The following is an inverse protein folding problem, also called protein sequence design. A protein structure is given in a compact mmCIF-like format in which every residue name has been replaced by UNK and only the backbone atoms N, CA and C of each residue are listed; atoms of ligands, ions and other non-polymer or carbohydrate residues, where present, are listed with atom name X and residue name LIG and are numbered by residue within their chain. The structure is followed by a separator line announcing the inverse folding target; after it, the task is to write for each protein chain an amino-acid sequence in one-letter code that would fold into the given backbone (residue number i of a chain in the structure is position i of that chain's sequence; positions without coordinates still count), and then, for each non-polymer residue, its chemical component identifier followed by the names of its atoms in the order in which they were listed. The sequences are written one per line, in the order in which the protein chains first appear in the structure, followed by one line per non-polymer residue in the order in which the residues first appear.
data_IF_652709758308
#
_entry.id   IF_652709758308
#
_cell.length_a   1.000
_cell.length_b   1.000
_cell.length_c   1.000
_cell.angle_alpha   90.00
_cell.angle_beta   90.00
_cell.angle_gamma   90.00
#
_symmetry.space_group_name_H-M   'P 1'
#
loop_
_entity.id
_entity.type
_entity.pdbx_description
1 polymer ?
#
# COMPACT_ATOMS: atom_id res chain seq x y z
N UNK A 1 -54.96 -72.83 6.74
CA UNK A 1 -54.29 -72.00 5.97
C UNK A 1 -53.78 -70.79 6.24
N UNK A 2 -52.67 -70.57 6.48
CA UNK A 2 -51.96 -69.60 7.44
C UNK A 2 -51.23 -68.18 6.73
N UNK A 3 -51.73 -67.48 6.67
CA UNK A 3 -51.09 -66.29 5.76
C UNK A 3 -50.55 -65.23 6.40
N UNK A 4 -49.19 -65.10 6.35
CA UNK A 4 -47.75 -64.39 7.05
C UNK A 4 -48.15 -63.09 6.29
N UNK A 5 -48.32 -62.00 7.41
CA UNK A 5 -48.01 -60.76 7.16
C UNK A 5 -46.43 -59.96 7.29
N UNK A 6 -46.07 -59.60 6.64
CA UNK A 6 -44.86 -59.01 6.55
C UNK A 6 -44.75 -57.42 6.72
N UNK A 7 -44.22 -56.90 7.63
CA UNK A 7 -44.22 -55.45 7.89
C UNK A 7 -42.87 -54.87 7.24
N UNK A 8 -42.96 -53.55 6.30
CA UNK A 8 -42.06 -53.14 6.04
C UNK A 8 -41.38 -52.10 7.17
N UNK A 9 -40.16 -52.49 7.30
CA UNK A 9 -39.11 -51.34 8.11
C UNK A 9 -38.70 -50.75 7.65
N UNK A 10 -39.56 -49.25 8.35
CA UNK A 10 -38.96 -47.71 7.45
C UNK A 10 -37.41 -47.13 8.09
N UNK A 11 -36.76 -47.41 7.24
CA UNK A 11 -35.23 -46.34 7.47
C UNK A 11 -35.09 -45.53 8.05
N UNK A 12 -35.58 -44.69 8.79
CA UNK A 12 -35.09 -43.17 9.23
C UNK A 12 -33.59 -42.78 8.77
N UNK A 13 -33.34 -41.85 7.83
CA UNK A 13 -32.31 -41.37 7.25
C UNK A 13 -32.01 -40.46 8.10
N UNK A 14 -31.16 -40.24 9.34
CA UNK A 14 -30.63 -39.21 10.11
C UNK A 14 -29.81 -38.60 9.44
N UNK A 15 -30.07 -37.42 8.77
CA UNK A 15 -29.30 -36.18 8.52
C UNK A 15 -28.84 -35.16 9.15
N UNK A 16 -27.18 -35.27 9.21
CA UNK A 16 -27.02 -34.44 10.09
C UNK A 16 -26.14 -33.34 9.13
N UNK A 17 -26.92 -32.47 9.46
CA UNK A 17 -26.41 -30.77 9.29
C UNK A 17 -25.07 -30.48 9.98
N UNK A 18 -24.17 -30.94 9.25
CA UNK A 18 -23.09 -29.62 9.62
C UNK A 18 -22.87 -28.66 9.56
N UNK A 19 -23.03 -27.24 10.36
CA UNK A 19 -23.24 -26.06 10.59
C UNK A 19 -21.65 -25.63 10.24
N UNK A 20 -21.40 -25.46 9.32
CA UNK A 20 -20.42 -24.80 8.84
C UNK A 20 -20.10 -23.47 9.53
N UNK A 21 -19.29 -23.30 10.71
CA UNK A 21 -18.97 -21.96 11.16
C UNK A 21 -18.04 -21.23 10.87
N UNK A 22 -18.61 -20.13 9.62
CA UNK A 22 -18.00 -19.34 8.99
C UNK A 22 -16.96 -19.02 10.66
N UNK A 23 -15.97 -18.84 10.20
CA UNK A 23 -14.82 -17.94 11.38
C UNK A 23 -14.74 -16.19 10.60
N UNK A 24 -15.85 -16.09 11.39
CA UNK A 24 -16.14 -14.37 10.74
C UNK A 24 -14.51 -13.72 11.09
N UNK A 25 -13.59 -13.22 9.94
CA UNK A 25 -12.59 -12.30 10.16
C UNK A 25 -12.74 -11.36 11.38
N UNK A 26 -12.13 -11.57 12.12
CA UNK A 26 -12.14 -10.30 13.23
C UNK A 26 -12.27 -8.96 13.02
N UNK A 27 -12.51 -8.30 12.92
CA UNK A 27 -12.73 -6.65 12.23
C UNK A 27 -11.29 -6.07 13.49
N UNK A 28 -10.39 -5.29 12.58
CA UNK A 28 -9.16 -5.09 13.01
C UNK A 28 -9.51 -4.12 14.29
N UNK A 29 -8.56 -4.06 15.60
CA UNK A 29 -9.03 -3.64 16.71
C UNK A 29 -8.91 -2.66 16.54
N UNK A 30 -9.94 -1.57 16.50
CA UNK A 30 -9.96 0.00 16.64
C UNK A 30 -8.64 0.60 17.71
N UNK A 31 -7.99 1.72 17.55
CA UNK A 31 -6.70 2.35 17.14
C UNK A 31 -7.19 2.83 18.58
N UNK A 32 -6.48 2.78 19.96
CA UNK A 32 -7.78 3.64 21.01
C UNK A 32 -7.58 5.15 20.81
N UNK A 33 -8.87 5.84 21.90
CA UNK A 33 -8.47 7.08 21.23
C UNK A 33 -7.97 7.98 22.77
N UNK A 34 -6.62 7.17 23.13
CA UNK A 34 -5.98 7.77 24.64
C UNK A 34 -4.92 8.41 23.95
N UNK A 35 -4.33 8.99 24.59
CA UNK A 35 -2.68 9.90 24.36
C UNK A 35 -2.00 8.92 23.79
N UNK A 36 -1.85 7.98 24.00
CA UNK A 36 -1.01 6.83 24.16
C UNK A 36 -1.17 6.40 22.84
N UNK A 37 -2.37 5.89 21.99
CA UNK A 37 -2.79 5.38 21.27
C UNK A 37 -2.07 6.15 20.41
N UNK A 38 -2.64 7.57 20.01
CA UNK A 38 -2.11 8.67 19.05
C UNK A 38 -0.84 9.08 19.11
N UNK A 39 -0.21 8.87 19.97
CA UNK A 39 1.19 8.65 19.84
C UNK A 39 1.74 7.37 19.37
N UNK A 40 1.48 6.46 19.74
CA UNK A 40 1.50 5.39 18.86
C UNK A 40 1.26 4.95 17.43
N UNK A 41 0.42 5.54 16.87
CA UNK A 41 0.01 5.81 15.84
C UNK A 41 0.60 6.72 15.00
N UNK A 42 0.94 8.00 15.41
CA UNK A 42 1.75 8.76 15.26
C UNK A 42 3.50 8.45 15.00
N UNK A 43 3.93 8.05 16.18
CA UNK A 43 5.04 7.20 15.96
C UNK A 43 5.33 5.88 14.95
N UNK A 44 4.08 5.16 14.56
CA UNK A 44 4.21 4.43 13.66
C UNK A 44 4.23 5.02 12.26
N UNK A 45 3.69 5.76 11.93
CA UNK A 45 3.86 6.66 10.58
C UNK A 45 4.98 7.09 10.26
N UNK A 46 5.36 7.88 11.44
CA UNK A 46 6.68 8.42 11.11
C UNK A 46 7.85 7.50 11.05
N UNK A 47 8.19 6.20 11.92
CA UNK A 47 8.78 5.08 11.39
C UNK A 47 8.42 4.71 9.66
N UNK A 48 7.38 4.59 9.66
CA UNK A 48 7.45 4.36 7.93
C UNK A 48 7.89 4.83 7.82
N UNK A 49 7.66 6.61 7.45
CA UNK A 49 8.37 7.79 6.55
C UNK A 49 9.81 8.15 6.74
N UNK A 50 10.37 8.03 7.83
CA UNK A 50 11.83 7.24 8.51
C UNK A 50 12.83 6.35 7.36
N UNK A 51 11.91 5.27 7.12
CA UNK A 51 12.40 4.31 6.59
C UNK A 51 12.43 4.66 4.76
N UNK A 52 10.71 4.92 4.33
CA UNK A 52 10.98 5.62 3.13
C UNK A 52 12.03 7.04 2.80
N UNK A 53 12.40 7.21 3.53
CA UNK A 53 13.26 8.57 3.31
C UNK A 53 14.99 8.33 3.28
N UNK A 54 14.87 6.89 4.18
CA UNK A 54 16.48 6.01 4.29
C UNK A 54 16.83 5.29 3.03
N UNK A 55 15.63 4.85 2.28
CA UNK A 55 15.89 3.61 1.41
C UNK A 55 15.43 4.30 -0.07
N UNK A 56 15.64 3.67 -1.00
CA UNK A 56 16.00 4.19 -3.00
C UNK A 56 14.72 3.53 -3.27
N UNK A 57 14.16 2.26 -2.67
CA UNK A 57 13.09 1.50 -2.96
C UNK A 57 11.74 1.49 -1.99
N UNK A 58 10.64 2.25 -2.03
CA UNK A 58 9.62 2.05 -1.58
C UNK A 58 9.01 0.94 -1.71
N UNK A 59 9.00 0.29 -2.60
CA UNK A 59 8.26 -0.59 -2.56
C UNK A 59 8.81 -1.99 -2.08
N UNK A 60 10.11 -2.19 -1.61
CA UNK A 60 11.07 -2.69 -0.60
C UNK A 60 10.75 -2.78 0.80
N UNK A 61 10.77 -1.52 1.08
CA UNK A 61 10.04 -0.70 2.46
C UNK A 61 8.84 -1.02 2.71
N UNK A 62 8.32 -1.05 1.63
CA UNK A 62 6.69 -1.16 2.06
C UNK A 62 6.66 -2.93 2.03
N UNK A 63 7.45 -4.15 1.54
CA UNK A 63 7.40 -5.32 1.49
C UNK A 63 8.29 -5.38 3.24
N UNK A 64 8.87 -5.01 3.51
CA UNK A 64 9.38 -5.16 5.03
C UNK A 64 8.14 -4.49 5.86
N UNK A 65 8.01 -3.27 5.31
CA UNK A 65 6.69 -2.88 6.51
C UNK A 65 5.49 -3.86 7.10
N UNK A 66 4.99 -4.55 5.89
CA UNK A 66 3.76 -5.67 5.51
C UNK A 66 4.46 -7.07 6.14
N UNK A 67 5.97 -7.53 6.24
CA UNK A 67 5.71 -8.54 6.93
C UNK A 67 5.89 -8.47 8.40
N UNK A 68 6.89 -7.31 8.48
CA UNK A 68 6.80 -7.20 10.08
C UNK A 68 5.72 -6.64 11.00
N UNK A 69 4.68 -6.17 10.19
CA UNK A 69 3.59 -6.54 10.73
C UNK A 69 2.24 -7.65 10.62
N UNK A 70 3.35 -8.28 10.03
CA UNK A 70 1.95 -9.49 9.74
C UNK A 70 0.57 -9.35 8.74
N UNK A 71 0.75 -7.98 7.53
CA UNK A 71 -0.37 -7.52 7.17
C UNK A 71 -1.12 -8.70 6.23
N UNK A 72 0.28 -9.74 5.58
CA UNK A 72 -0.49 -10.98 4.86
C UNK A 72 0.76 -11.89 4.61
N UNK A 73 0.30 -12.95 4.75
CA UNK A 73 1.37 -14.13 4.09
C UNK A 73 0.59 -14.91 2.88
N UNK A 74 1.65 -15.02 1.59
CA UNK A 74 3.12 -14.26 1.68
C UNK A 74 3.32 -12.67 1.82
N UNK A 75 4.05 -12.26 2.42
CA UNK A 75 4.22 -10.64 2.37
C UNK A 75 5.06 -10.22 1.39
N UNK A 76 4.16 -9.82 0.12
CA UNK A 76 4.87 -9.55 -0.94
C UNK A 76 4.29 -8.30 -1.96
N UNK A 77 4.29 -7.26 -1.86
CA UNK A 77 4.20 -6.18 -2.68
C UNK A 77 3.80 -6.39 -3.93
N UNK A 78 2.69 -6.22 -4.60
CA UNK A 78 1.81 -6.06 -5.85
C UNK A 78 1.28 -4.96 -6.41
N UNK A 79 1.94 -5.14 -7.83
CA UNK A 79 1.52 -3.33 -8.70
C UNK A 79 -0.08 -3.84 -8.67
N UNK A 80 -1.19 -3.52 -8.48
CA UNK A 80 -2.57 -3.12 -9.20
C UNK A 80 -2.20 -2.24 -9.95
N UNK A 81 -2.53 -2.24 -11.41
CA UNK A 81 -2.60 -1.25 -12.36
C UNK A 81 -3.61 -0.74 -12.39
N UNK A 82 -4.40 0.73 -12.08
CA UNK A 82 -5.42 1.59 -12.50
C UNK A 82 -5.11 2.19 -13.82
N UNK A 83 -6.32 1.28 -14.74
CA UNK A 83 -6.32 1.41 -15.85
C UNK A 83 -7.20 2.22 -16.54
N UNK A 84 -7.17 3.28 -17.83
CA UNK A 84 -8.37 4.60 -17.93
C UNK A 84 -8.32 5.70 -17.13
N UNK A 85 -7.00 6.01 -16.87
CA UNK A 85 -6.46 7.22 -16.36
C UNK A 85 -5.41 7.48 -16.68
N UNK A 86 -5.39 8.31 -17.43
CA UNK A 86 -4.28 9.57 -17.91
C UNK A 86 -3.93 10.77 -17.22
N UNK A 87 -2.64 10.68 -17.60
CA UNK A 87 -2.20 11.94 -16.31
C UNK A 87 -1.25 12.58 -17.14
N UNK A 88 -1.44 13.98 -17.76
CA UNK A 88 -0.47 14.29 -18.39
C UNK A 88 0.57 15.36 -17.48
N UNK A 89 2.17 15.06 -17.97
CA UNK A 89 3.11 15.71 -16.80
C UNK A 89 2.87 16.99 -17.12
N UNK A 90 3.14 18.19 -16.08
CA UNK A 90 2.88 19.32 -15.32
C UNK A 90 4.32 19.90 -16.37
N UNK A 91 4.44 21.36 -16.37
CA UNK A 91 6.11 21.35 -16.84
C UNK A 91 6.65 21.33 -15.00
N UNK A 92 6.16 20.93 -13.94
CA UNK A 92 7.28 21.03 -12.84
C UNK A 92 7.88 19.35 -13.05
N UNK A 93 6.85 18.23 -13.48
CA UNK A 93 7.54 17.09 -13.87
C UNK A 93 7.93 17.15 -14.68
N UNK A 94 8.60 17.61 -16.11
CA UNK A 94 9.44 17.82 -17.23
C UNK A 94 10.36 18.19 -16.67
N UNK A 95 10.19 19.59 -15.88
CA UNK A 95 11.08 20.19 -15.07
C UNK A 95 12.37 19.20 -14.03
N UNK A 96 11.52 18.43 -13.58
CA UNK A 96 12.23 17.57 -12.25
C UNK A 96 13.21 16.11 -13.32
N UNK A 97 12.23 16.13 -14.43
CA UNK A 97 12.68 14.88 -15.20
C UNK A 97 13.71 15.41 -16.30
N UNK A 98 14.44 16.93 -16.27
CA UNK A 98 14.91 17.01 -17.09
C UNK A 98 14.99 16.54 -18.71
N UNK A 99 13.57 16.89 -18.86
CA UNK A 99 12.93 16.62 -20.47
C UNK A 99 12.83 17.58 -21.50
N UNK A 100 12.67 17.38 -22.32
CA UNK A 100 12.21 18.68 -23.23
C UNK A 100 10.71 18.72 -23.55
N UNK A 101 10.03 19.59 -23.76
CA UNK A 101 8.59 19.94 -23.86
C UNK A 101 8.31 18.67 -24.66
N UNK A 102 8.48 18.38 -26.12
CA UNK A 102 7.91 17.53 -26.70
C UNK A 102 8.33 15.88 -26.62
N UNK A 103 9.57 15.87 -25.95
CA UNK A 103 9.55 14.26 -25.31
C UNK A 103 9.09 13.10 -24.66
N UNK A 104 8.53 12.44 -25.29
CA UNK A 104 7.20 11.74 -25.08
C UNK A 104 7.75 10.61 -23.39
N UNK A 105 6.58 10.90 -22.43
CA UNK A 105 6.73 10.27 -20.90
C UNK A 105 5.93 9.34 -21.20
N UNK A 106 6.38 8.11 -20.32
CA UNK A 106 5.03 7.16 -20.02
C UNK A 106 4.40 7.60 -18.78
N UNK A 107 3.17 7.19 -18.68
CA UNK A 107 2.52 7.44 -17.50
C UNK A 107 1.50 5.93 -16.89
N UNK A 108 1.92 5.91 -15.49
CA UNK A 108 1.45 4.82 -14.77
C UNK A 108 0.78 5.29 -13.69
N UNK A 109 -0.46 4.56 -12.92
CA UNK A 109 -0.90 5.02 -11.74
C UNK A 109 -1.53 3.43 -11.40
N UNK A 110 -0.88 3.27 -10.12
CA UNK A 110 -0.91 1.87 -9.72
C UNK A 110 -1.14 2.15 -7.99
N UNK A 111 -1.63 1.09 -7.70
CA UNK A 111 -2.09 0.66 -5.83
C UNK A 111 -0.81 -0.55 -5.63
N UNK A 112 -0.13 -0.04 -4.93
CA UNK A 112 0.75 -1.11 -4.41
C UNK A 112 0.31 -2.02 -3.13
N UNK A 113 -0.13 -3.25 -3.27
CA UNK A 113 -1.16 -4.17 -2.25
C UNK A 113 -0.21 -5.07 -1.65
N UNK A 114 -0.55 -5.30 -0.30
CA UNK A 114 0.36 -6.44 0.17
C UNK A 114 -1.52 -6.83 0.82
N UNK A 115 -1.21 -8.53 0.02
CA UNK A 115 -2.60 -9.24 0.22
C UNK A 115 -3.72 -8.39 -0.27
N UNK A 116 -4.97 -8.04 0.60
CA UNK A 116 -5.76 -7.09 -0.16
C UNK A 116 -5.56 -5.70 0.63
N UNK A 117 -4.76 -5.11 1.56
CA UNK A 117 -4.02 -4.04 1.98
C UNK A 117 -3.63 -3.14 1.12
N UNK A 118 -4.58 -2.18 0.22
CA UNK A 118 -3.74 -1.43 -0.43
C UNK A 118 -2.80 -0.46 0.70
N UNK A 119 -1.76 -0.75 0.31
CA UNK A 119 -0.65 0.40 1.09
C UNK A 119 -0.20 1.64 0.46
N UNK A 120 -0.05 1.84 -0.62
CA UNK A 120 -0.12 3.15 -1.32
C UNK A 120 -0.32 3.52 -3.18
N UNK A 121 -1.11 4.40 -3.34
CA UNK A 121 -1.55 4.95 -4.30
C UNK A 121 -0.34 5.67 -5.05
N UNK A 122 -0.20 5.57 -5.94
CA UNK A 122 1.53 6.06 -6.92
C UNK A 122 0.62 6.43 -8.18
N UNK A 123 1.11 7.69 -8.50
CA UNK A 123 1.34 8.65 -9.69
C UNK A 123 2.86 8.29 -10.24
N UNK A 124 3.00 7.48 -11.38
CA UNK A 124 4.47 7.91 -11.87
C UNK A 124 4.43 8.56 -13.48
N UNK A 125 5.45 8.94 -13.66
CA UNK A 125 5.57 9.50 -14.78
C UNK A 125 7.35 9.04 -15.34
N UNK A 126 7.58 8.79 -16.18
CA UNK A 126 8.60 7.85 -16.63
C UNK A 126 9.14 9.08 -17.76
N UNK A 127 10.48 8.73 -18.44
CA UNK A 127 10.92 8.62 -19.50
C UNK A 127 11.82 7.46 -20.17
N UNK A 128 10.92 6.64 -21.06
CA UNK A 128 10.85 5.50 -22.01
C UNK A 128 12.21 5.47 -22.56
N UNK A 129 12.87 6.79 -22.87
CA UNK A 129 14.02 6.23 -23.42
C UNK A 129 15.34 6.39 -22.99
N UNK A 130 14.94 6.47 -21.47
CA UNK A 130 15.78 6.23 -20.46
C UNK A 130 15.79 5.26 -19.87
N UNK A 131 15.33 3.83 -20.11
CA UNK A 131 15.22 2.69 -19.91
C UNK A 131 15.35 1.74 -20.74
N UNK A 132 15.49 0.57 -20.19
CA UNK A 132 15.62 -0.62 -21.64
C UNK A 132 14.24 -1.00 -22.44
N UNK A 133 14.15 -1.66 -23.38
CA UNK A 133 12.83 -2.33 -23.85
C UNK A 133 12.35 -3.40 -23.09
N UNK A 134 13.56 -4.24 -22.18
CA UNK A 134 12.69 -4.80 -21.73
C UNK A 134 11.89 -4.47 -20.17
N UNK A 135 13.03 -3.06 -19.98
CA UNK A 135 12.28 -2.54 -18.73
C UNK A 135 10.79 -2.28 -19.33
N UNK A 136 10.69 -1.44 -20.28
CA UNK A 136 9.60 -0.66 -20.99
C UNK A 136 8.51 -1.63 -20.69
N UNK A 137 8.54 -2.94 -21.29
CA UNK A 137 7.86 -4.10 -21.69
C UNK A 137 7.15 -4.91 -20.94
N UNK A 138 8.08 -4.66 -19.31
CA UNK A 138 7.19 -4.89 -18.09
C UNK A 138 6.58 -4.24 -17.47
N UNK A 139 6.91 -2.96 -17.64
CA UNK A 139 6.30 -1.93 -17.21
C UNK A 139 5.14 -1.89 -17.87
N UNK A 140 4.41 -2.22 -18.96
CA UNK A 140 3.26 -2.05 -20.16
C UNK A 140 2.70 -2.98 -19.57
N UNK A 141 3.17 -4.51 -19.63
CA UNK A 141 2.44 -5.92 -19.81
C UNK A 141 2.20 -6.17 -18.08
N UNK A 142 3.20 -6.32 -17.36
CA UNK A 142 2.65 -7.21 -15.84
C UNK A 142 2.35 -6.31 -14.49
N UNK A 143 1.97 -6.59 -13.84
CA UNK A 143 1.91 -6.13 -12.21
C UNK A 143 3.23 -6.46 -11.60
N UNK A 144 4.00 -6.08 -11.84
CA UNK A 144 5.35 -5.87 -11.67
C UNK A 144 5.40 -4.34 -11.01
N UNK A 145 6.08 -3.86 -9.59
CA UNK A 145 5.96 -2.68 -8.94
C UNK A 145 6.99 -1.77 -10.29
N UNK A 146 6.92 -0.84 -10.55
CA UNK A 146 8.10 -0.08 -10.68
C UNK A 146 9.81 0.24 -10.40
N UNK A 147 10.00 0.40 -9.30
CA UNK A 147 10.99 -0.35 -8.12
C UNK A 147 11.62 -1.64 -8.90
N UNK A 148 10.89 -2.19 -8.63
CA UNK A 148 11.37 -3.81 -9.34
C UNK A 148 12.05 -3.65 -10.65
N UNK A 149 11.07 -2.99 -11.51
CA UNK A 149 10.73 -3.38 -13.20
C UNK A 149 12.46 -2.61 -13.49
N UNK A 150 12.95 -1.64 -13.01
CA UNK A 150 14.24 -0.99 -13.13
C UNK A 150 15.20 -1.35 -12.24
N UNK A 151 15.21 -2.02 -11.29
CA UNK A 151 15.68 -2.06 -9.89
C UNK A 151 17.39 -2.68 -10.87
N UNK A 152 17.45 -3.18 -11.94
CA UNK A 152 19.38 -3.17 -12.64
C UNK A 152 19.80 -1.94 -12.86
N UNK A 153 19.24 -0.31 -12.73
CA UNK A 153 19.30 0.91 -12.53
C UNK A 153 20.34 0.91 -11.73
N UNK A 154 20.08 0.19 -10.83
CA UNK A 154 20.63 0.43 -9.84
C UNK A 154 20.24 1.71 -8.62
N UNK A 155 19.24 2.48 -9.36
CA UNK A 155 18.77 4.03 -9.19
C UNK A 155 18.94 4.73 -7.51
N UNK A 156 18.90 5.88 -7.54
CA UNK A 156 18.93 6.65 -6.61
C UNK A 156 17.66 7.22 -6.61
N UNK A 157 17.35 7.40 -5.34
CA UNK A 157 15.88 8.25 -5.02
C UNK A 157 16.29 9.64 -4.30
N UNK A 158 15.67 10.56 -4.96
CA UNK A 158 15.75 11.82 -4.13
C UNK A 158 14.11 12.30 -4.08
N UNK A 159 14.13 12.88 -2.68
CA UNK A 159 12.57 12.68 -2.73
C UNK A 159 12.68 14.49 -2.67
N UNK A 160 11.60 15.46 -3.14
CA UNK A 160 11.06 16.01 -3.16
C UNK A 160 10.56 16.82 -1.95
N UNK A 161 9.39 16.01 -1.47
CA UNK A 161 8.64 16.31 -0.33
C UNK A 161 8.28 15.10 0.37
N UNK A 162 8.35 15.43 1.68
CA UNK A 162 7.01 14.17 2.10
C UNK A 162 6.31 14.97 3.37
N UNK A 163 4.75 14.54 2.99
CA UNK A 163 3.81 15.09 4.18
C UNK A 163 2.88 14.38 4.70
N UNK A 164 3.26 14.63 5.74
CA UNK A 164 1.96 14.64 7.10
C UNK A 164 0.66 14.59 6.20
N UNK A 165 -0.42 13.83 5.56
CA UNK A 165 -1.43 13.82 5.42
C UNK A 165 -2.79 14.03 6.81
N UNK A 166 -1.68 13.43 7.66
CA UNK A 166 -2.88 12.96 8.91
C UNK A 166 -1.96 13.29 10.32
N UNK A 167 -2.54 13.99 11.18
CA UNK A 167 -1.97 14.16 12.43
C UNK A 167 -2.90 13.44 13.29
N UNK A 168 -2.55 12.70 14.20
CA UNK A 168 -3.57 11.88 15.04
C UNK A 168 -3.31 12.76 16.22
N UNK A 169 -2.48 13.77 16.74
CA UNK A 169 -2.26 14.92 17.89
C UNK A 169 -2.37 16.34 17.12
N UNK A 170 -3.33 16.64 18.03
CA UNK A 170 -3.06 18.19 18.00
C UNK A 170 -2.32 19.28 17.92
N UNK A 171 -2.16 20.07 17.16
CA UNK A 171 -0.91 21.04 17.36
C UNK A 171 -0.88 21.83 18.80
N UNK A 172 0.70 21.99 19.13
CA UNK A 172 0.51 22.15 20.62
C UNK A 172 0.64 21.03 21.69
N UNK A 173 0.02 19.67 21.37
CA UNK A 173 0.44 18.65 22.10
C UNK A 173 1.48 18.57 23.06
N UNK A 174 2.79 18.69 22.89
CA UNK A 174 3.67 18.60 23.28
C UNK A 174 3.93 19.92 24.65
N UNK A 175 3.09 20.97 24.24
CA UNK A 175 2.84 21.72 25.34
C UNK A 175 1.56 21.95 26.35
N UNK A 176 1.22 20.63 25.83
CA UNK A 176 0.05 20.60 27.13
C UNK A 176 -1.28 20.69 26.31
N UNK A 177 -1.55 20.73 24.95
CA UNK A 177 -3.09 20.93 24.53
C UNK A 177 -3.60 19.27 24.67
N UNK A 178 -4.69 19.63 25.31
CA UNK A 178 -5.75 18.26 25.69
C UNK A 178 -5.74 17.88 24.07
N UNK A 179 -5.41 16.46 24.00
CA UNK A 179 -5.56 15.12 23.24
C UNK A 179 -6.98 14.75 22.96
N UNK A 180 -7.97 15.06 21.89
CA UNK A 180 -9.38 15.01 21.68
C UNK A 180 -9.73 13.46 22.40
N UNK A 181 -10.88 13.50 22.88
CA UNK A 181 -11.39 12.12 22.94
C UNK A 181 -12.20 11.14 22.24
N UNK A 182 -12.66 11.99 20.91
CA UNK A 182 -13.02 11.18 19.95
C UNK A 182 -12.50 9.91 19.68
N UNK A 183 -12.99 8.96 18.74
CA UNK A 183 -12.32 7.68 18.72
C UNK A 183 -11.25 8.30 17.22
N UNK A 184 -10.21 7.33 17.44
CA UNK A 184 -9.36 7.20 16.40
C UNK A 184 -9.19 7.14 15.28
N UNK A 185 -9.91 7.45 14.40
CA UNK A 185 -10.31 6.94 13.27
C UNK A 185 -9.06 7.49 11.61
N UNK A 186 -8.43 6.58 11.41
CA UNK A 186 -7.74 6.49 10.54
C UNK A 186 -7.83 6.38 8.86
N UNK A 187 -7.86 8.07 8.44
CA UNK A 187 -8.08 8.29 7.41
C UNK A 187 -7.51 7.36 6.08
N UNK A 188 -7.98 7.75 5.32
CA UNK A 188 -8.24 7.25 4.01
C UNK A 188 -6.84 7.56 3.39
N UNK A 189 -5.80 8.31 3.77
CA UNK A 189 -4.60 8.67 2.94
C UNK A 189 -3.90 9.16 4.28
N UNK A 190 -2.46 8.91 4.54
CA UNK A 190 -1.72 9.62 6.28
C UNK A 190 -0.58 9.90 5.82
N UNK A 191 0.04 9.83 4.66
CA UNK A 191 1.06 10.19 4.36
C UNK A 191 1.58 10.41 2.57
N UNK A 192 2.42 11.35 1.89
CA UNK A 192 2.58 11.51 1.10
C UNK A 192 3.81 12.13 0.51
N UNK A 193 4.60 11.32 -0.10
CA UNK A 193 5.91 11.59 -0.85
C UNK A 193 6.11 11.99 -2.34
N UNK A 194 6.89 12.91 -2.60
CA UNK A 194 6.88 12.82 -4.43
C UNK A 194 8.67 13.13 -4.63
N UNK A 195 9.03 12.23 -5.66
CA UNK A 195 10.03 11.82 -4.98
C UNK A 195 11.32 11.60 -7.05
N UNK A 196 12.16 11.89 -7.35
CA UNK A 196 12.75 11.49 -8.49
C UNK A 196 13.46 10.88 -8.40
N UNK A 197 13.72 9.66 -8.98
CA UNK A 197 14.42 8.62 -9.70
C UNK A 197 15.84 8.97 -10.59
N UNK A 198 16.74 8.12 -10.28
CA UNK A 198 18.07 8.87 -10.99
C UNK A 198 18.87 7.78 -10.99
N UNK A 199 19.72 7.64 -12.71
CA UNK A 199 20.62 6.61 -12.37
C UNK A 199 21.54 7.16 -11.28
N UNK A 200 23.04 6.26 -11.17
CA UNK A 200 24.33 6.25 -10.42
C UNK A 200 24.83 7.51 -10.78
N UNK A 201 24.74 7.82 -12.17
CA UNK A 201 25.03 9.03 -12.67
C UNK A 201 24.61 10.29 -12.38
N UNK A 202 23.35 10.39 -12.14
CA UNK A 202 22.39 11.66 -11.77
C UNK A 202 21.21 11.66 -13.03
N UNK A 203 21.33 11.09 -13.68
CA UNK A 203 20.31 11.14 -14.69
C UNK A 203 18.85 10.90 -14.38
N UNK A 204 17.96 11.46 -14.37
CA UNK A 204 16.93 11.39 -13.98
C UNK A 204 15.80 10.89 -15.13
N UNK A 205 15.20 9.78 -14.42
CA UNK A 205 14.15 8.78 -15.68
C UNK A 205 12.89 8.68 -14.72
N UNK A 206 12.60 8.80 -13.59
CA UNK A 206 11.20 8.26 -13.04
C UNK A 206 10.81 9.46 -12.12
N UNK A 207 9.39 10.38 -11.96
CA UNK A 207 8.86 11.28 -11.39
C UNK A 207 7.82 10.31 -10.54
N UNK A 208 8.07 10.10 -9.04
CA UNK A 208 6.47 9.46 -8.43
C UNK A 208 5.93 10.21 -7.40
N UNK A 209 4.52 10.13 -7.28
CA UNK A 209 3.95 10.67 -6.22
C UNK A 209 3.20 9.90 -5.37
N UNK A 210 3.81 9.23 -4.51
CA UNK A 210 3.17 7.82 -3.72
C UNK A 210 2.26 8.92 -2.24
N UNK A 211 0.96 8.04 -2.66
CA UNK A 211 0.23 8.81 -1.20
C UNK A 211 0.50 7.22 -0.45
N UNK A 212 0.14 7.63 0.96
CA UNK A 212 0.47 5.85 1.56
C UNK A 212 -0.99 5.89 2.29
N UNK A 213 -1.97 4.58 2.85
CA UNK A 213 -3.07 5.18 2.64
C UNK A 213 -2.92 4.45 4.38
N UNK A 214 -4.03 4.80 5.04
CA UNK A 214 -4.88 3.92 6.37
C UNK A 214 -4.06 2.46 6.48
N UNK A 215 -3.80 1.83 5.17
CA UNK A 215 -4.26 0.47 5.44
C UNK A 215 -2.58 -0.25 5.71
N UNK A 216 -1.72 1.03 5.99
CA UNK A 216 -0.37 1.04 6.55
C UNK A 216 -0.39 0.70 7.96
N UNK A 217 -1.51 1.04 8.88
CA UNK A 217 -2.15 0.50 10.56
C UNK A 217 -3.40 -0.38 10.23
N UNK A 218 -3.11 -1.03 9.77
CA UNK A 218 -4.05 -2.05 9.26
C UNK A 218 -3.89 -3.07 10.49
N UNK A 219 -3.12 -3.25 11.24
CA UNK A 219 -3.06 -4.65 12.25
C UNK A 219 -3.36 -4.01 13.61
N UNK A 220 -3.09 -4.76 14.71
CA UNK A 220 -3.87 -4.24 15.88
C UNK A 220 -2.68 -3.33 16.85
N UNK A 221 -3.31 -2.53 17.29
CA UNK A 221 -2.13 -1.40 18.20
C UNK A 221 -1.21 -2.16 18.92
N UNK A 222 -0.41 -1.37 18.81
CA UNK A 222 0.42 -1.66 20.32
C UNK A 222 -0.12 -2.15 21.74
N UNK A 223 0.86 -3.49 22.80
CA UNK A 223 -0.41 -4.03 24.32
C UNK A 223 0.19 -3.15 25.11
#
# INVERSE_FOLDING_TARGET
MSGTWSRPLSAAAIIWLAAATYARAAEPEAWPASLVGRLEALALIETLNADLLSHDSATLTLERWCADHRLADPARIVAERVHDVDKPATAEVRAALDVKPDEPLGYRRVRLKCGDHVLSEADNWYAPARLTPEMNHVLETTDTPFGKAVAALHFRRHTLSADLLWRPLPAGWEMGAAAPQDPLAVPEHVLEHRAVLSTPDGEPFSEVVETYTGEVLAFPPPK
#
